data_IF_089434817644
#
_entry.id   IF_089434817644
#
_cell.length_a   1.000
_cell.length_b   1.000
_cell.length_c   1.000
_cell.angle_alpha   90.00
_cell.angle_beta   90.00
_cell.angle_gamma   90.00
#
_symmetry.space_group_name_H-M   'P 1'
#
loop_
_entity.id
_entity.type
_entity.pdbx_description
1 polymer ?
#
# COMPACT_ATOMS: atom_id res chain seq x y z
N UNK A 1 -29.91 -25.92 55.94
CA UNK A 1 -30.07 -24.69 56.47
C UNK A 1 -28.66 -24.36 56.97
N UNK A 2 -28.52 -22.76 56.80
CA UNK A 2 -27.43 -22.16 56.95
C UNK A 2 -27.31 -21.59 58.87
N UNK A 3 -26.27 -21.36 59.44
CA UNK A 3 -24.91 -19.88 59.00
C UNK A 3 -23.99 -20.41 59.69
N UNK A 4 -22.80 -20.33 59.41
CA UNK A 4 -21.87 -18.66 58.85
C UNK A 4 -21.35 -17.45 60.10
N UNK A 5 -20.29 -17.62 60.28
CA UNK A 5 -19.60 -16.22 60.52
C UNK A 5 -19.01 -16.16 61.71
N UNK A 6 -17.55 -16.05 61.78
CA UNK A 6 -16.89 -14.81 62.19
C UNK A 6 -15.00 -14.63 61.85
N UNK A 7 -14.51 -13.70 61.09
CA UNK A 7 -13.40 -13.19 60.58
C UNK A 7 -11.97 -12.98 61.51
N UNK A 8 -11.07 -13.81 60.87
CA UNK A 8 -9.92 -13.60 60.28
C UNK A 8 -9.23 -12.03 61.49
N UNK A 9 -7.53 -12.33 61.53
CA UNK A 9 -6.65 -12.81 60.99
C UNK A 9 -5.11 -12.51 61.94
N UNK A 10 -4.01 -12.68 61.60
CA UNK A 10 -2.69 -12.45 61.63
C UNK A 10 -1.59 -13.26 62.24
N UNK A 11 -0.25 -13.54 61.53
CA UNK A 11 0.80 -13.28 62.05
C UNK A 11 1.61 -14.29 62.79
N UNK A 12 2.05 -15.23 61.81
CA UNK A 12 3.49 -16.73 61.75
C UNK A 12 4.48 -15.02 62.60
N UNK A 13 4.74 -14.84 63.40
CA UNK A 13 6.05 -14.64 64.41
C UNK A 13 6.64 -15.85 65.08
N UNK A 14 7.21 -16.60 64.49
CA UNK A 14 8.04 -17.74 65.26
C UNK A 14 8.80 -17.16 66.48
N UNK A 15 8.27 -17.14 67.54
CA UNK A 15 9.04 -16.68 68.66
C UNK A 15 9.59 -18.22 69.16
N UNK A 16 10.80 -18.33 68.49
CA UNK A 16 11.99 -19.46 69.53
C UNK A 16 12.62 -18.74 70.73
N UNK A 17 11.68 -19.31 71.34
CA UNK A 17 11.75 -19.09 73.59
C UNK A 17 12.58 -20.11 73.87
N UNK A 18 13.63 -20.07 74.22
CA UNK A 18 14.47 -20.20 75.23
C UNK A 18 14.27 -20.63 76.34
N UNK A 19 13.80 -21.47 77.04
CA UNK A 19 13.95 -21.97 78.49
C UNK A 19 14.87 -21.77 79.04
N UNK A 20 15.11 -20.50 80.39
CA UNK A 20 15.91 -20.74 80.92
C UNK A 20 14.90 -21.22 82.17
N UNK A 21 15.05 -21.92 83.24
CA UNK A 21 14.28 -22.02 84.61
C UNK A 21 15.56 -22.15 85.51
N UNK A 22 16.20 -21.09 85.71
CA UNK A 22 16.56 -20.81 87.31
C UNK A 22 15.86 -21.20 88.74
N UNK A 23 15.54 -22.35 88.94
CA UNK A 23 15.67 -22.25 90.69
C UNK A 23 17.09 -22.15 91.87
N UNK A 24 17.06 -21.05 92.12
CA UNK A 24 18.22 -21.11 93.65
C UNK A 24 17.50 -22.24 94.43
N UNK A 25 18.71 -22.52 95.40
CA UNK A 25 19.19 -22.32 96.20
C UNK A 25 20.45 -23.38 96.71
N UNK A 26 21.44 -22.75 97.25
CA UNK A 26 22.57 -23.36 97.84
C UNK A 26 24.28 -22.88 97.35
N UNK A 27 24.16 -21.88 98.06
CA UNK A 27 25.38 -21.14 98.40
C UNK A 27 26.96 -21.68 97.93
N UNK A 28 27.25 -21.00 97.01
CA UNK A 28 28.87 -20.97 97.21
C UNK A 28 29.73 -19.92 96.19
N UNK A 29 30.54 -19.02 96.64
CA UNK A 29 31.43 -17.98 95.68
C UNK A 29 31.27 -17.24 94.94
N UNK A 30 31.69 -15.88 95.38
CA UNK A 30 32.14 -14.86 95.06
C UNK A 30 32.90 -15.40 93.64
N UNK A 31 32.59 -13.80 92.38
CA UNK A 31 33.08 -13.55 92.06
C UNK A 31 32.37 -12.51 90.37
N UNK A 32 33.06 -11.45 90.58
CA UNK A 32 33.21 -10.60 89.04
C UNK A 32 31.96 -9.80 88.33
N UNK A 33 31.81 -8.65 88.42
CA UNK A 33 31.65 -7.73 87.59
C UNK A 33 32.12 -8.06 86.14
N UNK A 34 31.94 -7.88 85.29
CA UNK A 34 31.99 -7.27 83.75
C UNK A 34 31.37 -7.57 82.38
N UNK A 35 30.97 -6.91 81.49
CA UNK A 35 30.84 -7.38 79.90
C UNK A 35 29.07 -7.41 79.92
N UNK A 36 28.50 -6.27 79.55
CA UNK A 36 27.21 -6.25 78.80
C UNK A 36 27.62 -5.00 78.21
N UNK A 37 28.45 -5.14 77.11
CA UNK A 37 28.65 -3.87 76.24
C UNK A 37 29.78 -5.09 74.78
N UNK A 38 29.37 -4.94 73.78
CA UNK A 38 29.40 -5.58 72.89
C UNK A 38 29.06 -7.35 72.20
N UNK A 39 27.73 -6.65 71.62
CA UNK A 39 27.49 -7.74 70.14
C UNK A 39 26.19 -7.49 69.96
N UNK A 40 25.91 -5.99 69.99
CA UNK A 40 24.75 -5.83 68.93
C UNK A 40 24.87 -4.97 67.82
N UNK A 41 26.22 -5.41 67.21
CA UNK A 41 26.68 -4.93 65.62
C UNK A 41 25.52 -5.45 64.93
N UNK A 42 24.70 -4.87 64.56
CA UNK A 42 23.87 -5.06 63.70
C UNK A 42 23.92 -6.30 62.18
N UNK A 43 22.93 -7.14 62.74
CA UNK A 43 22.78 -8.33 61.58
C UNK A 43 21.67 -7.43 60.61
N UNK A 44 21.08 -6.75 60.64
CA UNK A 44 20.31 -5.77 60.14
C UNK A 44 21.15 -4.88 59.09
N UNK A 45 22.18 -4.44 60.12
CA UNK A 45 22.78 -3.58 58.44
C UNK A 45 23.61 -4.39 57.68
N UNK A 46 24.37 -5.62 58.26
CA UNK A 46 24.72 -7.08 57.44
C UNK A 46 23.71 -7.42 56.12
N UNK A 47 22.45 -7.68 56.25
CA UNK A 47 21.51 -8.17 54.89
C UNK A 47 20.60 -7.01 54.42
N UNK A 48 20.96 -5.78 55.21
CA UNK A 48 20.37 -4.65 53.98
C UNK A 48 22.15 -4.32 53.14
N UNK A 49 22.80 -4.08 53.08
CA UNK A 49 23.93 -4.34 52.48
C UNK A 49 24.41 -5.07 51.45
N UNK A 50 23.94 -6.29 51.78
CA UNK A 50 23.77 -7.86 50.65
C UNK A 50 22.65 -6.99 49.73
N UNK A 51 21.26 -6.61 49.91
CA UNK A 51 20.31 -6.68 49.49
C UNK A 51 19.89 -5.10 48.19
N UNK A 52 20.89 -4.23 48.74
CA UNK A 52 20.70 -3.00 48.36
C UNK A 52 21.77 -2.72 47.15
N UNK A 53 22.94 -3.88 47.02
CA UNK A 53 24.08 -3.78 45.83
C UNK A 53 23.32 -4.56 43.99
N UNK A 54 22.78 -5.32 45.06
CA UNK A 54 22.10 -6.41 44.20
C UNK A 54 20.68 -6.02 43.07
N UNK A 55 20.19 -5.52 44.20
CA UNK A 55 18.62 -4.28 43.39
C UNK A 55 18.83 -3.48 42.46
N UNK A 56 20.00 -2.83 42.97
CA UNK A 56 20.16 -1.54 41.49
C UNK A 56 20.83 -2.82 40.50
N UNK A 57 21.84 -3.45 40.28
CA UNK A 57 22.53 -4.26 39.10
C UNK A 57 21.59 -4.84 38.06
N UNK A 58 20.50 -5.66 39.35
CA UNK A 58 19.30 -6.27 38.31
C UNK A 58 18.26 -4.93 37.31
N UNK A 59 17.80 -4.70 38.48
CA UNK A 59 16.84 -2.88 37.76
C UNK A 59 17.51 -2.34 36.04
N UNK A 60 19.31 -1.97 36.50
CA UNK A 60 19.59 -1.48 35.25
C UNK A 60 20.10 -2.79 34.53
N UNK A 61 20.22 -4.10 34.52
CA UNK A 61 20.15 -5.15 33.42
C UNK A 61 18.98 -4.87 32.96
N UNK A 62 17.32 -5.09 33.63
CA UNK A 62 16.43 -5.51 33.05
C UNK A 62 16.25 -3.41 32.35
N UNK A 63 16.70 -2.62 32.44
CA UNK A 63 16.25 -1.54 31.82
C UNK A 63 17.20 -1.91 30.46
N UNK A 64 18.37 -2.10 30.78
CA UNK A 64 19.41 -2.20 29.10
C UNK A 64 18.89 -3.18 28.01
N UNK A 65 18.07 -4.23 28.72
CA UNK A 65 17.41 -5.49 27.30
C UNK A 65 16.17 -4.61 27.41
N UNK A 66 15.10 -3.96 28.31
CA UNK A 66 14.00 -3.15 27.28
C UNK A 66 14.50 -2.16 26.44
N UNK A 67 15.96 -1.39 26.50
CA UNK A 67 16.06 -0.62 25.48
C UNK A 67 16.33 -1.21 24.01
N UNK A 68 16.67 -2.42 24.32
CA UNK A 68 17.70 -3.22 23.54
C UNK A 68 16.42 -4.01 22.88
N UNK A 69 15.62 -4.38 22.98
CA UNK A 69 14.17 -4.85 23.20
C UNK A 69 13.39 -3.70 21.76
N UNK A 70 13.45 -2.45 22.57
CA UNK A 70 12.90 -1.05 21.94
C UNK A 70 13.31 -0.96 20.42
N UNK A 71 15.07 -1.32 20.49
CA UNK A 71 15.98 -0.72 19.50
C UNK A 71 15.84 -1.35 18.54
N UNK A 72 15.41 -2.97 18.60
CA UNK A 72 15.38 -4.19 17.98
C UNK A 72 13.91 -3.98 16.78
N UNK A 73 12.92 -3.55 17.47
CA UNK A 73 11.68 -2.98 17.30
C UNK A 73 11.56 -1.56 16.06
N UNK A 74 12.04 -0.85 16.72
CA UNK A 74 12.61 0.08 15.78
C UNK A 74 13.29 0.05 14.41
N UNK A 75 13.95 -0.62 14.67
CA UNK A 75 15.19 -1.32 13.43
C UNK A 75 14.37 -1.82 12.38
N UNK A 76 13.11 -2.89 13.11
CA UNK A 76 12.19 -3.46 12.20
C UNK A 76 11.88 -3.05 11.38
N UNK A 77 11.04 -1.84 12.35
CA UNK A 77 10.03 -1.09 11.67
C UNK A 77 10.50 0.01 10.94
N UNK A 78 11.84 0.19 10.68
CA UNK A 78 12.62 1.34 9.88
C UNK A 78 12.82 0.41 8.49
N UNK A 79 13.34 -0.42 9.00
CA UNK A 79 13.79 -1.40 7.66
C UNK A 79 11.99 -2.11 6.65
N UNK A 80 11.41 -2.28 7.62
CA UNK A 80 9.98 -2.36 6.86
C UNK A 80 9.14 -1.05 5.92
N UNK A 81 9.70 0.34 6.57
CA UNK A 81 8.87 1.38 5.69
C UNK A 81 10.10 1.47 5.09
N UNK A 82 11.48 1.49 4.43
CA UNK A 82 12.14 1.22 3.35
C UNK A 82 11.52 0.00 2.20
N UNK A 83 11.07 -0.80 2.51
CA UNK A 83 10.60 -1.45 1.89
C UNK A 83 9.59 -1.60 1.08
N UNK A 84 8.35 -0.79 2.15
CA UNK A 84 7.03 0.37 1.27
C UNK A 84 7.82 0.81 0.03
N UNK A 85 8.74 1.74 0.62
CA UNK A 85 8.93 3.24 0.21
C UNK A 85 9.34 2.68 -1.53
N UNK A 86 10.27 1.82 -1.03
CA UNK A 86 11.13 0.84 -2.67
C UNK A 86 9.83 0.38 -3.62
N UNK A 87 8.81 -0.26 -2.97
CA UNK A 87 7.61 -0.64 -3.53
C UNK A 87 6.99 0.56 -4.17
N UNK A 88 6.63 1.21 -3.47
CA UNK A 88 5.66 2.25 -4.56
C UNK A 88 6.50 2.89 -5.09
N UNK A 89 7.37 3.55 -4.89
CA UNK A 89 8.55 3.68 -5.92
C UNK A 89 8.32 2.96 -7.42
N UNK A 90 8.93 2.05 -7.21
CA UNK A 90 8.74 0.64 -8.35
C UNK A 90 7.06 0.93 -9.26
N UNK A 91 5.94 0.74 -8.45
CA UNK A 91 4.82 0.84 -9.22
C UNK A 91 4.31 1.75 -9.13
N UNK A 92 4.97 3.18 -9.19
CA UNK A 92 4.96 4.98 -9.68
C UNK A 92 5.51 4.63 -10.91
N UNK A 93 7.00 3.89 -11.12
CA UNK A 93 8.10 3.74 -12.64
C UNK A 93 6.93 2.76 -13.43
N UNK A 94 6.27 1.73 -12.94
CA UNK A 94 5.56 0.89 -13.86
C UNK A 94 4.31 1.63 -14.52
N UNK A 95 3.53 2.25 -13.98
CA UNK A 95 2.61 3.11 -13.74
C UNK A 95 3.74 4.17 -15.55
N UNK A 96 4.38 4.96 -14.89
CA UNK A 96 4.91 5.76 -16.08
C UNK A 96 5.53 5.32 -17.26
N UNK A 97 6.06 3.82 -17.23
CA UNK A 97 6.69 3.40 -18.40
C UNK A 97 5.25 2.53 -19.30
N UNK A 98 4.38 2.34 -18.53
CA UNK A 98 2.92 1.59 -18.77
C UNK A 98 2.61 2.90 -20.05
N UNK A 99 2.09 3.77 -19.40
CA UNK A 99 1.88 5.31 -20.03
C UNK A 99 3.02 5.92 -21.33
N UNK A 100 3.82 5.44 -21.23
CA UNK A 100 4.76 6.00 -22.05
C UNK A 100 4.85 5.09 -23.41
N UNK A 101 4.75 3.84 -22.62
CA UNK A 101 4.72 2.47 -24.45
C UNK A 101 2.85 2.99 -25.00
N UNK A 102 2.18 3.05 -24.44
CA UNK A 102 0.29 3.79 -24.96
C UNK A 102 0.72 5.29 -25.82
N UNK A 103 1.85 6.22 -25.01
CA UNK A 103 1.75 7.10 -25.87
C UNK A 103 2.82 6.97 -27.54
N UNK A 104 3.51 6.12 -27.36
CA UNK A 104 4.22 5.72 -28.62
C UNK A 104 3.28 5.04 -29.64
N UNK A 105 2.93 4.40 -29.68
CA UNK A 105 1.48 3.87 -29.81
C UNK A 105 0.58 4.82 -30.67
N UNK A 106 0.11 5.49 -29.53
CA UNK A 106 -1.07 6.42 -30.35
C UNK A 106 -0.30 7.29 -31.30
N UNK A 107 0.47 7.92 -30.72
CA UNK A 107 1.56 8.69 -31.64
C UNK A 107 1.67 7.76 -32.94
N UNK A 108 2.15 7.14 -33.29
CA UNK A 108 2.63 5.96 -34.62
C UNK A 108 0.95 6.43 -34.78
N UNK A 109 -0.27 5.71 -34.53
CA UNK A 109 -1.33 5.61 -35.57
C UNK A 109 -1.90 6.83 -35.75
N UNK A 110 -1.65 8.16 -35.30
CA UNK A 110 -2.40 9.14 -35.70
C UNK A 110 -1.37 9.63 -36.56
N UNK A 111 -0.15 9.68 -36.89
CA UNK A 111 1.04 9.96 -38.06
C UNK A 111 0.61 9.50 -39.25
N UNK A 112 -0.21 7.98 -38.93
CA UNK A 112 -0.57 7.33 -40.11
C UNK A 112 -1.60 7.62 -41.02
N UNK A 113 -2.55 8.51 -40.21
CA UNK A 113 -4.01 8.96 -40.66
C UNK A 113 -4.02 10.25 -41.87
N UNK A 114 -2.56 10.79 -41.96
CA UNK A 114 -2.60 11.74 -43.08
C UNK A 114 -2.45 10.87 -44.43
N UNK A 115 -1.73 10.08 -44.20
CA UNK A 115 -1.19 9.30 -45.30
C UNK A 115 -2.99 8.27 -46.03
N UNK A 116 -3.51 8.18 -44.83
CA UNK A 116 -4.84 7.31 -44.97
C UNK A 116 -5.61 8.17 -45.80
N UNK A 117 -6.12 9.25 -44.96
CA UNK A 117 -6.56 10.18 -45.70
C UNK A 117 -6.93 10.95 -47.10
N UNK A 118 -4.90 11.09 -47.70
CA UNK A 118 -4.29 11.23 -48.84
C UNK A 118 -4.94 9.86 -49.70
N UNK A 119 -4.86 8.67 -49.41
CA UNK A 119 -5.22 7.81 -50.21
C UNK A 119 -6.41 7.92 -51.08
N UNK A 120 -7.38 7.81 -49.17
CA UNK A 120 -9.02 7.67 -49.37
C UNK A 120 -8.99 9.05 -50.53
N UNK A 121 -8.97 9.99 -50.22
CA UNK A 121 -9.44 11.29 -51.44
C UNK A 121 -9.17 11.25 -52.57
N UNK A 122 -8.09 9.98 -52.91
CA UNK A 122 -8.11 9.91 -54.64
C UNK A 122 -8.53 9.09 -55.52
N UNK A 123 -9.74 8.67 -54.26
CA UNK A 123 -10.98 7.48 -54.62
C UNK A 123 -12.45 7.97 -54.69
N UNK A 124 -12.08 8.81 -53.23
CA UNK A 124 -13.68 8.76 -52.43
C UNK A 124 -14.02 10.44 -52.80
N UNK A 125 -14.64 10.68 -53.84
CA UNK A 125 -14.17 12.43 -54.29
C UNK A 125 -15.46 12.94 -53.32
N UNK A 126 -16.87 12.63 -53.09
CA UNK A 126 -17.99 12.53 -52.59
C UNK A 126 -18.27 12.71 -51.16
N UNK A 127 -17.09 12.09 -50.30
CA UNK A 127 -17.08 11.58 -48.80
C UNK A 127 -16.34 12.61 -48.22
N UNK A 128 -16.35 14.29 -47.85
CA UNK A 128 -15.89 14.81 -47.57
C UNK A 128 -16.35 14.91 -46.19
N UNK A 129 -17.16 14.65 -45.43
CA UNK A 129 -17.77 14.50 -44.00
C UNK A 129 -17.03 13.54 -43.44
N UNK A 130 -17.02 11.80 -44.33
CA UNK A 130 -16.21 10.86 -43.72
C UNK A 130 -14.41 11.09 -43.70
N UNK A 131 -14.19 11.99 -44.49
CA UNK A 131 -12.64 12.04 -44.05
C UNK A 131 -12.14 13.27 -42.95
N UNK A 132 -13.25 14.46 -43.10
CA UNK A 132 -13.23 15.49 -41.88
C UNK A 132 -13.59 14.82 -40.94
N UNK A 133 -14.52 13.96 -40.55
CA UNK A 133 -14.51 13.39 -38.63
C UNK A 133 -13.27 12.52 -38.61
N UNK A 134 -12.80 12.03 -39.47
CA UNK A 134 -11.07 11.21 -39.34
C UNK A 134 -10.01 13.08 -38.84
N UNK A 135 -9.83 13.55 -39.70
CA UNK A 135 -9.06 14.61 -39.50
C UNK A 135 -9.30 15.20 -38.23
N UNK A 136 -10.60 15.62 -37.68
CA UNK A 136 -10.67 16.27 -37.03
C UNK A 136 -10.82 15.16 -35.11
N UNK A 137 -10.64 13.80 -35.54
CA UNK A 137 -10.65 13.31 -34.51
C UNK A 137 -8.88 13.18 -34.46
N UNK A 138 -7.92 12.94 -35.58
CA UNK A 138 -6.41 13.69 -35.87
C UNK A 138 -6.22 15.08 -34.48
N UNK A 139 -7.05 16.01 -34.85
CA UNK A 139 -6.99 17.56 -34.33
C UNK A 139 -7.44 17.30 -32.83
N UNK A 140 -8.20 16.44 -32.55
CA UNK A 140 -8.67 16.46 -30.87
C UNK A 140 -7.31 15.69 -30.02
N UNK A 141 -6.79 14.60 -30.45
CA UNK A 141 -5.36 14.09 -30.21
C UNK A 141 -4.12 14.74 -29.94
N UNK A 142 -3.75 15.88 -31.02
CA UNK A 142 -2.61 16.61 -30.55
C UNK A 142 -3.05 17.71 -30.29
N UNK A 143 -4.28 18.07 -29.46
CA UNK A 143 -4.93 19.02 -28.60
C UNK A 143 -4.98 18.33 -27.46
N UNK A 144 -4.58 16.80 -27.07
CA UNK A 144 -4.70 16.30 -26.06
C UNK A 144 -3.53 15.90 -24.79
N UNK A 145 -3.37 16.83 -23.70
CA UNK A 145 -2.37 16.65 -22.96
C UNK A 145 -2.82 16.03 -21.87
N UNK A 146 -3.88 15.71 -21.37
CA UNK A 146 -3.65 14.37 -19.95
C UNK A 146 -4.21 13.30 -20.92
N UNK A 147 -3.99 12.50 -19.72
CA UNK A 147 -4.60 10.88 -20.11
C UNK A 147 -5.68 10.98 -20.24
N UNK A 148 -6.50 11.36 -20.02
CA UNK A 148 -8.22 11.42 -20.14
C UNK A 148 -8.25 11.85 -21.51
N UNK A 149 -7.55 12.86 -21.74
CA UNK A 149 -8.05 13.71 -22.94
C UNK A 149 -7.64 12.70 -23.77
N UNK A 150 -6.31 12.23 -23.55
CA UNK A 150 -5.91 11.22 -24.88
C UNK A 150 -6.90 10.09 -24.86
N UNK A 151 -7.02 9.66 -23.67
CA UNK A 151 -8.08 8.35 -23.96
C UNK A 151 -9.68 9.08 -24.90
N UNK A 152 -9.97 10.07 -24.34
CA UNK A 152 -10.78 10.73 -25.33
C UNK A 152 -11.11 10.60 -26.75
N UNK A 153 -9.60 11.59 -26.85
CA UNK A 153 -9.15 11.45 -28.12
C UNK A 153 -9.00 9.94 -29.05
N UNK A 154 -8.68 8.90 -28.34
CA UNK A 154 -8.31 8.05 -29.06
C UNK A 154 -9.45 7.17 -29.34
N UNK A 155 -10.53 6.85 -28.35
CA UNK A 155 -12.06 6.38 -28.42
C UNK A 155 -13.18 7.32 -30.01
N UNK A 156 -12.78 8.92 -30.12
CA UNK A 156 -13.12 9.45 -31.22
C UNK A 156 -12.09 9.31 -32.58
N UNK A 157 -11.03 8.89 -32.47
CA UNK A 157 -10.41 7.95 -33.55
C UNK A 157 -10.37 6.66 -33.82
N UNK A 158 -10.80 6.14 -33.11
CA UNK A 158 -11.36 4.40 -33.51
C UNK A 158 -12.73 4.70 -34.22
N UNK A 159 -13.58 5.59 -33.23
CA UNK A 159 -14.82 5.74 -34.12
C UNK A 159 -15.20 6.20 -35.43
N UNK A 160 -14.15 7.18 -35.75
CA UNK A 160 -13.83 7.83 -36.97
C UNK A 160 -13.48 6.59 -38.22
N UNK A 161 -12.62 5.83 -37.69
CA UNK A 161 -12.00 5.10 -38.74
C UNK A 161 -12.38 3.96 -38.83
N UNK A 162 -13.65 3.21 -37.92
CA UNK A 162 -14.69 2.34 -37.84
C UNK A 162 -15.12 2.60 -39.31
N UNK A 163 -16.01 4.40 -39.40
CA UNK A 163 -16.97 4.48 -39.82
C UNK A 163 -16.27 5.03 -41.37
N UNK A 164 -14.92 5.17 -41.60
CA UNK A 164 -14.23 5.21 -43.11
C UNK A 164 -14.11 4.07 -43.34
N UNK A 165 -14.08 3.03 -43.00
CA UNK A 165 -13.74 1.94 -43.40
C UNK A 165 -14.71 1.03 -43.73
N UNK A 166 -15.63 1.56 -43.03
CA UNK A 166 -17.70 1.08 -43.75
C UNK A 166 -17.50 1.76 -44.88
N UNK A 167 -17.46 2.76 -45.13
CA UNK A 167 -17.74 3.80 -46.20
C UNK A 167 -17.05 3.39 -47.43
N UNK A 168 -15.55 2.72 -47.23
CA UNK A 168 -14.51 2.03 -48.51
C UNK A 168 -15.00 0.66 -48.69
N UNK A 169 -16.25 0.14 -48.13
CA UNK A 169 -16.68 -1.31 -48.85
C UNK A 169 -17.47 -0.95 -49.98
N UNK A 170 -17.95 0.95 -50.51
CA UNK A 170 -19.09 1.07 -51.39
C UNK A 170 -17.72 1.27 -52.46
N UNK A 171 -16.60 1.27 -52.52
CA UNK A 171 -14.78 1.51 -52.97
C UNK A 171 -14.41 0.56 -53.96
N UNK A 172 -14.54 -0.48 -54.37
CA UNK A 172 -13.84 -1.53 -54.56
C UNK A 172 -12.77 -1.43 -55.12
N UNK A 173 -12.31 -0.12 -55.85
CA UNK A 173 -10.80 -0.03 -56.50
C UNK A 173 -10.04 0.35 -55.43
N UNK A 174 -10.53 1.40 -54.18
CA UNK A 174 -9.64 1.77 -53.16
C UNK A 174 -9.50 0.46 -52.21
N UNK A 175 -10.30 -0.84 -52.13
CA UNK A 175 -10.25 -1.68 -51.18
C UNK A 175 -9.34 -2.44 -52.04
N UNK A 176 -9.15 -2.91 -53.41
CA UNK A 176 -8.02 -3.32 -54.13
C UNK A 176 -6.82 -2.58 -53.48
N UNK A 177 -6.70 -1.07 -53.70
CA UNK A 177 -5.62 -0.48 -53.69
C UNK A 177 -4.12 -1.18 -52.71
N UNK A 178 -2.97 -1.61 -53.04
CA UNK A 178 -2.60 -1.89 -51.93
C UNK A 178 -1.71 -1.15 -50.93
N UNK A 179 -1.58 0.43 -51.42
CA UNK A 179 -1.21 1.53 -50.26
C UNK A 179 -2.55 1.52 -49.16
N UNK A 180 -3.67 1.49 -49.89
CA UNK A 180 -4.85 1.61 -48.68
C UNK A 180 -4.80 0.15 -47.32
N UNK A 181 -4.44 -0.87 -48.36
CA UNK A 181 -4.28 -2.49 -47.52
C UNK A 181 -3.30 -2.23 -46.47
N UNK A 182 -2.30 -1.38 -46.81
CA UNK A 182 -1.01 -1.92 -45.93
C UNK A 182 -1.13 -0.82 -45.00
N UNK A 183 -2.06 0.49 -45.27
CA UNK A 183 -2.35 1.62 -44.32
C UNK A 183 -3.30 1.04 -43.58
N UNK A 184 -4.52 0.51 -43.73
CA UNK A 184 -5.66 0.00 -42.98
C UNK A 184 -4.65 -1.43 -41.93
N UNK A 185 -4.15 -2.19 -42.47
CA UNK A 185 -3.37 -3.60 -41.58
C UNK A 185 -2.69 -2.32 -40.78
N UNK A 186 -1.63 -1.71 -40.79
CA UNK A 186 -0.63 -0.96 -39.82
C UNK A 186 -1.61 -0.66 -38.89
N UNK A 187 -2.73 0.72 -39.13
CA UNK A 187 -3.42 1.17 -37.81
C UNK A 187 -4.17 -0.02 -37.41
N UNK A 188 -4.60 -0.75 -38.19
CA UNK A 188 -5.79 -2.21 -37.00
C UNK A 188 -4.20 -2.77 -36.29
N UNK A 189 -3.17 -2.84 -36.72
CA UNK A 189 -2.27 -4.19 -35.84
C UNK A 189 -2.15 -3.01 -34.27
N UNK A 190 -2.14 -1.45 -34.84
CA UNK A 190 -1.39 -0.36 -34.25
C UNK A 190 -2.64 -0.09 -33.06
N UNK A 191 -4.37 -0.46 -33.74
CA UNK A 191 -5.38 -0.27 -32.53
C UNK A 191 -5.16 -1.84 -31.97
N UNK A 192 -4.94 -2.77 -32.14
CA UNK A 192 -4.51 -4.04 -31.17
C UNK A 192 -3.63 -4.06 -30.02
N UNK A 193 -2.48 -3.41 -30.83
CA UNK A 193 -1.24 -2.73 -29.32
C UNK A 193 -1.99 -2.47 -28.45
N UNK A 194 -2.47 -0.45 -28.92
CA UNK A 194 -3.21 -0.11 -28.07
C UNK A 194 -4.09 -0.40 -26.99
N UNK A 195 -4.83 -1.95 -27.62
CA UNK A 195 -5.92 -2.55 -26.67
C UNK A 195 -5.27 -3.36 -25.69
N UNK A 196 -4.63 -3.85 -26.41
CA UNK A 196 -3.25 -4.69 -24.95
C UNK A 196 -2.88 -3.78 -24.17
N UNK A 197 -2.04 -2.70 -24.51
CA UNK A 197 -1.16 -2.07 -23.81
C UNK A 197 -2.38 -1.09 -22.36
N UNK A 198 -3.35 -0.41 -23.13
CA UNK A 198 -4.20 -0.08 -22.34
C UNK A 198 -4.95 -1.12 -21.34
N UNK A 199 -5.20 -2.19 -20.94
CA UNK A 199 -5.07 -3.27 -20.45
C UNK A 199 -4.10 -3.34 -18.92
N UNK A 200 -3.02 -3.45 -19.45
CA UNK A 200 -1.74 -3.19 -19.13
C UNK A 200 -1.34 -2.24 -18.07
N UNK A 201 -1.99 -0.95 -18.90
CA UNK A 201 -1.89 0.24 -17.99
C UNK A 201 -2.75 0.83 -17.08
N UNK A 202 -4.24 0.36 -17.23
CA UNK A 202 -5.18 -0.17 -16.26
C UNK A 202 -4.85 -0.92 -15.23
N UNK A 203 -4.09 -2.11 -14.95
CA UNK A 203 -3.95 -2.96 -14.24
C UNK A 203 -2.79 -2.04 -13.27
N UNK A 204 -1.99 -1.82 -13.94
CA UNK A 204 -0.63 -0.85 -13.53
C UNK A 204 -0.94 0.17 -12.74
N UNK A 205 -2.05 1.01 -13.03
CA UNK A 205 -2.96 2.31 -12.93
C UNK A 205 -3.59 1.47 -11.14
N UNK A 206 -4.14 0.41 -11.50
CA UNK A 206 -4.93 -0.30 -10.26
C UNK A 206 -4.28 -0.41 -9.05
N UNK A 207 -3.25 -1.28 -9.48
CA UNK A 207 -2.55 -1.98 -8.38
C UNK A 207 -1.83 -0.55 -7.97
N UNK A 208 -1.36 0.74 -8.60
CA UNK A 208 -0.67 1.51 -7.68
C UNK A 208 -1.52 2.34 -6.90
N UNK A 209 -2.71 2.46 -7.44
CA UNK A 209 -3.98 3.33 -6.72
C UNK A 209 -4.73 2.29 -5.48
N UNK A 210 -4.41 0.95 -5.65
CA UNK A 210 -5.04 0.52 -4.25
C UNK A 210 -3.82 0.85 -2.97
N UNK A 211 -3.09 0.39 -3.50
CA UNK A 211 -1.38 0.33 -2.70
C UNK A 211 -1.34 1.41 -1.96
N UNK A 212 -1.67 2.79 -2.86
CA UNK A 212 -1.08 3.90 -1.77
C UNK A 212 -2.72 4.05 -0.80
N UNK A 213 -3.84 3.55 -1.61
CA UNK A 213 -5.04 3.50 -0.31
C UNK A 213 -4.93 2.12 1.05
N UNK A 214 -3.89 1.18 0.68
CA UNK A 214 -3.71 0.28 1.76
C UNK A 214 -3.21 0.73 2.94
N UNK A 215 -3.60 0.69 4.38
CA UNK A 215 -2.67 0.07 5.67
C UNK A 215 -1.35 -0.96 5.03
N UNK A 216 -0.35 -0.48 5.58
CA UNK A 216 0.48 0.42 6.17
C UNK A 216 0.87 1.34 5.25
N UNK A 217 0.76 1.21 3.64
CA UNK A 217 1.50 1.85 2.85
C UNK A 217 1.01 3.35 2.51
N UNK A 218 -0.34 3.63 2.96
CA UNK A 218 -1.10 5.17 2.82
C UNK A 218 0.07 5.82 3.66
N UNK A 219 0.62 5.87 5.01
CA UNK A 219 1.30 6.84 5.94
C UNK A 219 2.50 6.95 4.84
N UNK A 220 3.11 5.97 4.29
CA UNK A 220 4.32 6.58 3.09
C UNK A 220 4.02 7.07 2.45
N UNK A 221 3.07 6.13 1.53
CA UNK A 221 2.30 7.63 0.48
C UNK A 221 2.06 8.70 0.50
N UNK A 222 1.46 9.33 1.76
CA UNK A 222 0.90 10.63 1.83
C UNK A 222 2.82 11.43 1.86
N UNK A 223 3.56 10.61 3.27
CA UNK A 223 4.92 11.74 2.89
C UNK A 223 5.34 11.76 1.99
N UNK A 224 5.49 10.52 0.72
CA UNK A 224 6.00 10.73 -0.45
C UNK A 224 5.61 11.75 -1.55
N UNK A 225 4.08 11.98 -0.91
CA UNK A 225 2.59 13.03 -2.18
C UNK A 225 2.85 12.34 -2.98
N UNK A 226 2.54 10.97 -3.18
CA UNK A 226 2.22 10.34 -4.26
C UNK A 226 0.02 9.98 -4.09
N UNK A 227 -0.02 10.77 -5.13
CA UNK A 227 -1.63 11.00 -5.98
C UNK A 227 -2.42 9.71 -6.60
N UNK A 228 -3.42 9.50 -6.42
CA UNK A 228 -4.00 8.54 -7.48
C UNK A 228 -3.82 8.80 -8.69
N UNK A 229 -3.73 8.31 -10.22
CA UNK A 229 -3.65 8.08 -11.24
C UNK A 229 -4.72 7.55 -11.93
N UNK A 230 -5.07 8.72 -12.87
CA UNK A 230 -6.40 8.34 -13.76
C UNK A 230 -5.94 6.87 -14.90
N UNK A 231 -7.05 6.03 -15.13
CA UNK A 231 -7.09 4.88 -15.99
C UNK A 231 -7.28 5.42 -16.71
N UNK A 232 -6.54 4.77 -18.13
CA UNK A 232 -6.86 5.24 -19.60
C UNK A 232 -8.33 4.48 -19.50
N UNK A 233 -9.92 5.20 -19.52
CA UNK A 233 -10.81 5.38 -20.40
C UNK A 233 -11.61 6.01 -20.38
N UNK A 234 -12.20 6.37 -21.34
CA UNK A 234 -12.83 7.80 -21.92
C UNK A 234 -13.91 7.17 -21.18
N UNK A 235 -14.65 8.37 -19.91
CA UNK A 235 -15.14 8.16 -18.75
C UNK A 235 -16.74 6.77 -19.75
N UNK A 236 -16.86 6.40 -19.05
CA UNK A 236 -18.51 5.53 -19.16
C UNK A 236 -19.23 6.17 -18.25
N UNK A 237 -19.90 7.22 -19.10
CA UNK A 237 -21.58 7.47 -18.57
C UNK A 237 -22.28 6.53 -19.69
N UNK A 238 -21.40 5.61 -19.84
CA UNK A 238 -22.47 4.09 -20.74
C UNK A 238 -22.57 3.05 -19.32
N UNK A 239 -22.23 3.17 -18.14
CA UNK A 239 -22.57 2.31 -17.53
C UNK A 239 -24.12 2.82 -16.89
N UNK A 240 -24.92 2.41 -17.72
CA UNK A 240 -26.45 2.39 -16.96
C UNK A 240 -26.20 0.87 -16.53
N UNK A 241 -26.54 0.43 -15.00
CA UNK A 241 -26.93 -0.07 -14.87
C UNK A 241 -28.20 -1.11 -15.70
N UNK A 242 -27.47 -2.06 -16.16
CA UNK A 242 -28.82 -2.98 -17.00
C UNK A 242 -30.27 -3.16 -16.08
N UNK A 243 -30.89 -2.73 -16.29
CA UNK A 243 -31.99 -2.83 -15.18
C UNK A 243 -32.74 -3.87 -15.87
N UNK A 244 -32.11 -4.86 -15.51
CA UNK A 244 -32.98 -6.16 -15.77
C UNK A 244 -34.29 -6.70 -14.94
N UNK A 245 -35.06 -5.97 -15.40
CA UNK A 245 -36.91 -5.66 -15.06
C UNK A 245 -37.18 -7.26 -15.45
N UNK A 246 -36.77 -8.31 -14.29
CA UNK A 246 -37.57 -9.67 -14.09
C UNK A 246 -38.99 -9.12 -14.21
N UNK A 247 -39.60 -9.51 -15.45
CA UNK A 247 -41.39 -8.73 -15.22
C UNK A 247 -41.70 -10.21 -14.11
N UNK A 248 -42.12 -9.66 -13.24
CA UNK A 248 -42.83 -10.73 -12.29
C UNK A 248 -44.42 -11.09 -13.24
N UNK A 249 -44.44 -12.02 -13.64
CA UNK A 249 -45.35 -12.86 -14.11
C UNK A 249 -46.32 -13.28 -13.63
N UNK A 250 -47.37 -12.84 -13.63
CA UNK A 250 -48.86 -12.84 -12.83
C UNK A 250 -49.54 -14.31 -13.47
#
# INVERSE_FOLDING_TARGET
MALAAKNAPMSSTNKITFYYLGAEEGKSRKGVLASSAVTSVSFGAFIGLLHSSTRTRILERMGNVFMLALLFVVMGVAIYVVLIFNGLISLKNDVTKAWANIDVLLKQRHDELPNLVEVCKGYMNYETETLERVTRARSQYQQAMSVDQKAHADRSTTNALRGLFAVVENYPQLKANENFLKLQNRISELENEIADRREYYNDAVNTFNTRIQQVPDTFVAVLMNLTPRPMFQANDVDRVPVQVSVGASR
#
